data_IF_370347167133
#
_entry.id   IF_370347167133
#
_cell.length_a   1.000
_cell.length_b   1.000
_cell.length_c   1.000
_cell.angle_alpha   90.00
_cell.angle_beta   90.00
_cell.angle_gamma   90.00
#
_symmetry.space_group_name_H-M   'P 1'
#
loop_
_entity.id
_entity.type
_entity.pdbx_description
1 polymer ?
#
# COMPACT_ATOMS: atom_id res chain seq x y z
N UNK A 1 21.47 3.27 -0.65
CA UNK A 1 20.54 2.86 0.37
C UNK A 1 18.83 2.38 -0.62
N UNK A 2 18.78 1.46 -0.20
CA UNK A 2 17.65 0.99 -0.79
C UNK A 2 16.44 0.61 0.38
N UNK A 3 15.05 1.12 0.29
CA UNK A 3 14.12 1.00 1.49
C UNK A 3 13.34 -0.26 0.44
N UNK A 4 13.79 -0.93 0.14
CA UNK A 4 12.65 -1.75 -0.42
C UNK A 4 13.44 -3.18 0.04
N UNK A 5 13.18 -3.84 0.04
CA UNK A 5 13.43 -5.71 0.37
C UNK A 5 13.10 -6.30 -0.75
N UNK A 6 12.81 -7.76 -0.50
CA UNK A 6 12.95 -8.56 -2.29
C UNK A 6 10.58 -8.59 -2.31
N UNK A 7 10.18 -7.93 -1.33
CA UNK A 7 8.99 -8.12 -1.84
C UNK A 7 8.01 -6.73 -1.29
N UNK A 8 8.66 -5.68 -1.01
CA UNK A 8 8.21 -4.05 -1.03
C UNK A 8 9.00 -3.65 0.84
N UNK A 9 8.45 -2.76 0.95
CA UNK A 9 8.93 -1.95 2.36
C UNK A 9 8.37 -2.99 3.09
N UNK A 10 9.38 -3.31 4.12
CA UNK A 10 8.64 -4.02 5.59
C UNK A 10 9.34 -3.58 7.21
N UNK A 11 8.69 -4.09 7.72
CA UNK A 11 9.50 -3.35 9.20
C UNK A 11 8.14 -3.96 10.24
N UNK A 12 8.89 -4.09 11.41
CA UNK A 12 7.92 -3.94 12.64
C UNK A 12 7.43 -2.70 13.07
N UNK A 13 5.81 -2.57 12.73
CA UNK A 13 5.64 -1.59 13.26
C UNK A 13 5.52 -0.67 14.45
N UNK A 14 5.65 0.38 14.15
CA UNK A 14 6.25 1.72 15.27
C UNK A 14 5.59 2.81 14.97
N UNK A 15 4.03 3.10 15.73
CA UNK A 15 2.76 4.09 15.92
C UNK A 15 3.20 5.15 16.76
N UNK A 16 4.35 5.26 17.48
CA UNK A 16 5.21 6.33 17.82
C UNK A 16 5.63 7.42 16.89
N UNK A 17 4.94 8.63 17.23
CA UNK A 17 5.54 9.82 16.21
C UNK A 17 7.05 10.37 16.54
N UNK A 18 6.90 10.22 14.60
CA UNK A 18 8.75 10.85 14.74
C UNK A 18 8.94 11.74 13.54
N UNK A 19 9.65 12.19 13.19
CA UNK A 19 9.43 13.35 11.86
C UNK A 19 10.27 12.21 10.88
N UNK A 20 10.07 12.86 9.52
CA UNK A 20 10.09 12.02 8.11
C UNK A 20 11.37 11.18 8.28
N UNK A 21 12.66 12.12 8.29
CA UNK A 21 13.73 11.78 8.45
C UNK A 21 14.36 10.33 9.60
N UNK A 22 13.82 10.62 10.55
CA UNK A 22 13.98 9.90 11.67
C UNK A 22 13.25 8.64 11.36
N UNK A 23 11.88 8.89 10.48
CA UNK A 23 11.28 7.26 9.66
C UNK A 23 12.19 6.33 8.61
N UNK A 24 12.80 7.30 7.93
CA UNK A 24 13.87 6.31 6.91
C UNK A 24 14.95 6.03 7.83
N UNK A 25 15.64 6.63 8.81
CA UNK A 25 16.94 6.21 9.66
C UNK A 25 16.36 4.67 10.37
N UNK A 26 14.80 4.52 11.01
CA UNK A 26 14.24 3.96 11.79
C UNK A 26 14.16 2.66 10.70
N UNK A 27 13.41 2.55 9.70
CA UNK A 27 13.59 1.84 8.72
C UNK A 27 14.68 0.76 8.51
N UNK A 28 15.98 2.33 7.91
CA UNK A 28 17.18 1.53 7.28
C UNK A 28 18.26 0.69 8.50
N UNK A 29 18.09 1.18 9.35
CA UNK A 29 19.05 0.97 11.11
C UNK A 29 18.30 0.04 11.77
N UNK A 30 16.55 -0.36 11.89
CA UNK A 30 16.17 -0.82 12.81
C UNK A 30 15.07 -1.72 11.89
N UNK A 31 14.55 -1.48 10.97
CA UNK A 31 13.86 -2.19 10.25
C UNK A 31 12.11 -2.49 11.11
N UNK A 32 11.57 -0.68 11.32
CA UNK A 32 10.76 -0.34 11.52
C UNK A 32 10.33 0.40 10.70
N UNK A 33 8.68 0.11 10.69
CA UNK A 33 7.76 1.05 9.56
C UNK A 33 6.35 1.95 10.74
N UNK A 34 6.96 3.16 10.52
CA UNK A 34 6.27 4.34 10.73
C UNK A 34 5.35 4.94 9.84
N UNK A 35 4.17 5.31 10.72
CA UNK A 35 3.12 6.57 10.03
C UNK A 35 4.11 7.46 9.22
N UNK A 36 4.97 8.06 9.32
CA UNK A 36 5.32 8.76 8.83
C UNK A 36 6.18 8.32 7.08
N UNK A 37 7.06 7.03 7.50
CA UNK A 37 6.88 6.34 6.74
C UNK A 37 6.41 5.82 5.25
N UNK A 38 4.47 5.21 6.37
CA UNK A 38 4.09 4.94 5.10
C UNK A 38 3.31 6.26 4.06
N UNK A 39 3.52 7.56 4.89
CA UNK A 39 3.02 8.37 4.07
C UNK A 39 4.16 9.03 3.06
N UNK A 40 5.09 8.48 3.72
CA UNK A 40 6.48 9.19 2.26
C UNK A 40 6.31 8.07 1.32
N UNK A 41 6.36 7.02 1.25
CA UNK A 41 6.14 6.11 0.25
C UNK A 41 4.83 6.34 -0.31
N UNK A 42 3.71 6.20 0.28
CA UNK A 42 2.55 6.69 -0.65
C UNK A 42 2.80 8.10 -1.71
N UNK A 43 3.32 9.48 -1.03
CA UNK A 43 3.75 10.31 -1.64
C UNK A 43 4.56 10.37 -2.78
N UNK A 44 5.86 9.25 -2.57
CA UNK A 44 6.61 9.27 -3.55
C UNK A 44 5.93 8.37 -4.42
N UNK A 45 5.18 7.48 -4.16
CA UNK A 45 4.82 6.58 -5.33
C UNK A 45 3.74 7.26 -6.33
N UNK A 46 2.86 8.74 -5.88
CA UNK A 46 1.99 9.53 -7.17
C UNK A 46 2.88 10.66 -7.21
N UNK A 47 4.28 11.00 -6.99
CA UNK A 47 4.63 11.49 -7.48
C UNK A 47 5.64 10.68 -8.59
N UNK A 48 5.94 9.91 -8.62
CA UNK A 48 6.61 9.08 -9.11
C UNK A 48 6.40 8.56 -10.82
N UNK A 49 4.79 8.21 -10.10
CA UNK A 49 3.74 7.53 -11.49
C UNK A 49 3.64 9.17 -12.07
N UNK A 50 3.68 10.66 -12.27
CA UNK A 50 2.93 11.84 -11.99
C UNK A 50 1.70 11.68 -13.16
N UNK A 51 0.55 11.19 -12.92
CA UNK A 51 -0.62 11.15 -13.72
C UNK A 51 -1.54 11.50 -13.31
N UNK A 52 -2.52 12.13 -14.19
CA UNK A 52 -3.08 13.09 -14.44
C UNK A 52 -4.52 12.34 -13.59
N UNK A 53 -5.61 12.63 -13.00
CA UNK A 53 -7.20 12.21 -12.38
C UNK A 53 -6.69 10.62 -12.40
N UNK A 54 -5.56 10.74 -11.49
CA UNK A 54 -4.99 9.42 -10.98
C UNK A 54 -5.86 8.52 -10.01
N UNK A 55 -5.89 7.01 -10.21
CA UNK A 55 -6.42 6.31 -8.51
C UNK A 55 -5.56 5.33 -8.24
N UNK A 56 -5.85 4.85 -6.86
CA UNK A 56 -5.20 3.75 -6.48
C UNK A 56 -6.03 3.23 -5.74
N UNK A 57 -5.80 1.58 -5.91
CA UNK A 57 -6.61 1.14 -4.51
C UNK A 57 -5.57 0.69 -3.86
N UNK A 58 -6.63 0.20 -2.50
CA UNK A 58 -5.46 -0.02 -1.07
C UNK A 58 -6.80 -0.97 -0.38
N UNK A 59 -5.40 -1.66 0.06
CA UNK A 59 -6.45 -2.99 0.22
C UNK A 59 -4.96 -3.31 1.68
N UNK A 60 -5.47 -4.06 2.34
CA UNK A 60 -4.95 -4.62 3.95
C UNK A 60 -5.17 -5.91 4.35
N UNK A 61 -4.61 -6.57 5.52
CA UNK A 61 -4.90 -7.67 6.20
C UNK A 61 -4.89 -7.26 7.43
N UNK A 62 -5.41 -8.05 7.93
CA UNK A 62 -6.07 -8.23 9.27
C UNK A 62 -5.34 -7.80 10.67
N UNK A 63 -3.72 -7.33 10.64
CA UNK A 63 -2.70 -7.09 11.13
C UNK A 63 -3.02 -5.64 11.89
N UNK A 64 -3.00 -5.88 13.47
CA UNK A 64 -3.24 -4.63 14.62
C UNK A 64 -2.66 -2.86 14.11
N UNK A 65 -1.72 -2.97 13.56
CA UNK A 65 -0.74 -1.99 13.20
C UNK A 65 -1.57 -1.14 11.78
N UNK A 66 -2.26 -2.26 10.70
CA UNK A 66 -2.27 -1.82 9.40
C UNK A 66 -3.40 -0.83 8.92
N UNK A 67 -4.15 -0.72 9.71
CA UNK A 67 -5.47 0.45 10.01
C UNK A 67 -4.69 1.86 9.87
N UNK A 68 -3.82 2.05 10.95
CA UNK A 68 -3.12 3.42 11.09
C UNK A 68 -2.04 3.23 9.99
N UNK A 69 -1.54 2.49 8.82
CA UNK A 69 -1.00 2.74 7.82
C UNK A 69 -1.42 2.79 6.58
N UNK A 70 -2.53 2.46 6.79
CA UNK A 70 -3.52 2.73 5.75
C UNK A 70 -4.45 3.89 5.56
N UNK A 71 -4.53 4.93 7.04
CA UNK A 71 -4.78 5.98 6.69
C UNK A 71 -3.36 6.84 6.56
N UNK A 72 -2.38 6.47 6.38
CA UNK A 72 -1.09 7.20 6.47
C UNK A 72 -0.89 7.05 4.81
N UNK A 73 -1.26 6.16 4.29
CA UNK A 73 -0.81 5.77 2.72
C UNK A 73 -2.20 6.87 2.01
N UNK A 74 -3.40 6.19 2.71
CA UNK A 74 -4.45 6.84 2.02
C UNK A 74 -4.49 8.47 2.07
N UNK A 75 -3.95 9.24 3.38
CA UNK A 75 -3.60 10.53 3.70
C UNK A 75 -2.74 11.14 2.69
N UNK A 76 -1.65 10.28 1.95
CA UNK A 76 -0.63 10.43 0.83
C UNK A 76 -1.55 10.50 -0.55
N UNK A 77 -1.80 10.05 -0.51
CA UNK A 77 -2.56 10.21 -1.95
C UNK A 77 -3.51 11.30 -2.59
N UNK A 78 -4.12 11.18 -0.96
CA UNK A 78 -5.02 12.35 -1.03
C UNK A 78 -4.63 13.65 -1.04
N UNK A 79 -3.88 13.96 -0.37
CA UNK A 79 -2.85 15.41 -0.19
C UNK A 79 -2.01 15.72 -1.46
N UNK A 80 -2.04 14.42 -2.56
CA UNK A 80 -1.61 14.49 -4.18
C UNK A 80 -2.36 14.69 -4.98
N UNK A 81 -3.49 14.80 -4.72
CA UNK A 81 -5.34 15.04 -5.65
C UNK A 81 -5.28 13.82 -6.18
N UNK A 82 -4.90 12.68 -5.85
CA UNK A 82 -5.30 11.03 -6.74
C UNK A 82 -6.65 10.48 -5.63
N UNK A 83 -7.46 9.78 -6.63
CA UNK A 83 -8.47 9.33 -6.05
C UNK A 83 -7.93 8.01 -5.13
N UNK A 84 -8.83 7.66 -4.08
CA UNK A 84 -8.26 6.41 -3.29
C UNK A 84 -9.73 5.83 -3.52
N UNK A 85 -9.61 4.45 -3.53
CA UNK A 85 -10.37 3.25 -3.45
C UNK A 85 -9.68 1.98 -2.11
N UNK A 86 -10.67 2.11 -1.47
CA UNK A 86 -10.20 1.39 0.09
C UNK A 86 -11.29 0.11 -0.44
N UNK A 87 -10.37 -1.20 -0.26
CA UNK A 87 -11.00 -2.59 -0.29
C UNK A 87 -10.95 -2.82 1.11
N UNK A 88 -11.12 -2.22 2.51
CA UNK A 88 -11.07 -3.23 3.41
C UNK A 88 -9.89 -3.96 3.62
N UNK A 89 -10.45 -4.97 4.87
CA UNK A 89 -9.56 -6.33 4.65
C UNK A 89 -9.58 -7.41 3.99
N UNK A 90 -8.59 -7.76 3.12
CA UNK A 90 -8.39 -8.41 1.82
C UNK A 90 -7.26 -9.21 1.65
N UNK A 91 -7.69 -10.05 0.88
CA UNK A 91 -6.26 -10.71 0.58
C UNK A 91 -5.60 -10.12 -1.02
N UNK A 92 -4.20 -10.47 -0.84
CA UNK A 92 -3.60 -9.38 -2.23
C UNK A 92 -4.33 -9.60 -3.49
N UNK A 93 -4.68 -11.12 -4.09
CA UNK A 93 -5.50 -10.93 -5.23
C UNK A 93 -6.92 -9.88 -5.55
N UNK A 94 -7.29 -10.16 -4.29
CA UNK A 94 -8.44 -8.84 -4.40
C UNK A 94 -8.14 -7.07 -5.00
N UNK A 95 -7.12 -6.58 -4.46
CA UNK A 95 -6.28 -5.63 -4.99
C UNK A 95 -6.13 -5.49 -6.40
N UNK A 96 -5.66 -6.54 -6.63
CA UNK A 96 -4.93 -6.93 -8.06
C UNK A 96 -6.08 -6.73 -8.89
N UNK A 97 -7.10 -7.52 -8.76
CA UNK A 97 -8.86 -7.49 -9.56
C UNK A 97 -8.90 -6.46 -9.54
N UNK A 98 -9.51 -5.82 -8.74
CA UNK A 98 -9.94 -4.25 -8.47
C UNK A 98 -9.09 -2.97 -9.19
N UNK A 99 -8.00 -3.34 -9.04
CA UNK A 99 -7.18 -2.36 -9.78
C UNK A 99 -6.98 -3.09 -11.38
N UNK A 100 -7.14 -3.90 -11.88
CA UNK A 100 -7.12 -3.96 -13.13
C UNK A 100 -8.79 -3.66 -13.86
N UNK A 101 -9.46 -3.81 -12.92
CA UNK A 101 -11.19 -3.75 -13.07
C UNK A 101 -11.10 -2.09 -13.32
N UNK A 102 -10.63 -1.36 -12.69
CA UNK A 102 -11.15 0.05 -12.46
C UNK A 102 -9.89 1.15 -13.08
N UNK A 103 -9.07 0.39 -13.47
CA UNK A 103 -8.05 0.61 -14.62
C UNK A 103 -6.96 1.94 -13.47
N UNK A 104 -7.11 1.86 -12.04
CA UNK A 104 -6.43 2.37 -11.36
C UNK A 104 -4.96 2.69 -12.39
N UNK A 105 -4.62 3.45 -11.76
CA UNK A 105 -2.79 3.72 -11.93
C UNK A 105 -1.60 3.18 -10.85
N UNK A 106 -2.23 2.72 -9.60
CA UNK A 106 -1.34 2.16 -8.58
C UNK A 106 -2.43 1.33 -7.98
N UNK A 107 -1.93 0.14 -7.36
CA UNK A 107 -2.08 -0.89 -5.92
C UNK A 107 -1.48 -0.79 -5.00
N UNK A 108 -1.75 -0.49 -4.03
CA UNK A 108 -0.81 -1.11 -2.76
C UNK A 108 -1.18 -2.43 -1.79
N UNK A 109 -0.92 -2.93 -1.17
CA UNK A 109 -1.33 -3.95 -0.71
C UNK A 109 -0.61 -3.89 1.27
N UNK A 110 -0.77 -3.61 1.91
CA UNK A 110 -0.14 -3.39 2.99
C UNK A 110 -0.64 -4.66 4.26
N UNK A 111 0.56 -5.49 4.08
CA UNK A 111 0.38 -7.00 4.77
C UNK A 111 2.17 -6.82 4.61
N UNK A 112 2.73 -8.30 5.57
CA UNK A 112 3.55 -8.67 5.85
C UNK A 112 3.53 -10.19 5.63
N UNK A 113 2.44 -10.69 4.98
CA UNK A 113 2.38 -11.76 4.41
C UNK A 113 2.66 -13.10 5.86
N UNK A 114 3.71 -13.93 5.90
CA UNK A 114 3.81 -14.64 6.93
C UNK A 114 4.77 -14.18 7.72
N UNK A 115 4.96 -12.78 8.04
CA UNK A 115 5.61 -12.53 9.32
C UNK A 115 5.16 -12.68 10.22
N UNK A 116 5.83 -12.23 11.68
CA UNK A 116 4.98 -12.09 12.84
C UNK A 116 4.02 -10.79 12.72
N UNK A 117 3.15 -10.98 13.64
CA UNK A 117 1.60 -10.36 13.44
C UNK A 117 2.11 -8.64 13.81
N UNK A 118 2.80 -8.53 14.66
CA UNK A 118 4.01 -7.05 14.71
C UNK A 118 4.74 -6.22 13.45
N UNK A 119 5.01 -7.48 12.59
CA UNK A 119 5.43 -6.73 11.42
C UNK A 119 4.52 -6.51 10.14
N UNK A 120 4.47 -5.26 9.62
CA UNK A 120 3.57 -4.92 8.64
C UNK A 120 4.34 -4.43 7.03
N UNK A 121 4.01 -4.68 6.18
CA UNK A 121 4.67 -4.09 4.67
C UNK A 121 3.38 -3.38 3.87
N UNK A 122 4.67 -2.65 2.63
CA UNK A 122 3.54 -1.99 1.40
C UNK A 122 4.27 -2.70 0.25
N UNK A 123 3.24 -3.88 -0.07
CA UNK A 123 3.69 -4.04 -1.85
C UNK A 123 2.72 -2.79 -2.82
N UNK A 124 3.40 -3.04 -3.69
CA UNK A 124 3.07 -1.99 -4.75
C UNK A 124 2.84 -2.35 -6.15
N UNK A 125 1.75 -2.13 -6.49
CA UNK A 125 1.57 -3.01 -7.47
C UNK A 125 1.38 -1.92 -9.08
N UNK A 126 1.99 -2.12 -10.60
CA UNK A 126 1.86 -0.70 -11.69
C UNK A 126 0.27 -1.16 -11.90
N UNK A 127 -0.24 -0.20 -12.71
CA UNK A 127 -1.47 -0.24 -13.99
C UNK A 127 -2.03 -1.34 -14.55
N UNK A 128 -0.66 -1.90 -15.22
CA UNK A 128 -0.99 -3.48 -14.99
C UNK A 128 -0.82 -4.92 -14.09
N UNK A 129 -1.05 -4.67 -12.90
CA UNK A 129 -0.98 -5.35 -12.06
C UNK A 129 0.63 -5.98 -11.74
N UNK A 130 0.92 -6.08 -12.02
CA UNK A 130 2.94 -6.39 -11.89
C UNK A 130 3.10 -5.62 -10.70
N UNK A 131 3.89 -6.44 -9.66
CA UNK A 131 4.95 -5.40 -8.56
C UNK A 131 5.95 -4.62 -8.93
N UNK A 132 6.39 -3.73 -8.37
CA UNK A 132 7.32 -2.67 -8.88
C UNK A 132 8.41 -3.41 -9.48
N UNK A 133 9.23 -3.34 -10.58
CA UNK A 133 10.67 -2.97 -11.01
C UNK A 133 11.88 -3.11 -9.71
N UNK A 134 12.70 -3.73 -9.82
CA UNK A 134 14.10 -3.03 -8.68
C UNK A 134 14.49 -1.41 -9.32
N UNK A 135 14.48 -1.36 -10.96
CA UNK A 135 14.28 0.29 -11.19
C UNK A 135 13.56 1.22 -10.89
N UNK A 136 12.19 0.83 -10.49
CA UNK A 136 10.87 1.55 -10.07
C UNK A 136 11.11 1.81 -8.65
N UNK A 137 11.67 0.90 -8.18
CA UNK A 137 12.06 0.90 -6.58
C UNK A 137 13.25 1.75 -6.19
N UNK A 138 14.32 1.84 -6.79
CA UNK A 138 15.24 2.86 -7.27
C UNK A 138 14.94 4.20 -7.20
N UNK A 139 14.27 4.47 -8.11
CA UNK A 139 13.49 5.87 -8.40
C UNK A 139 12.47 6.20 -7.09
N UNK A 140 11.79 5.49 -6.59
CA UNK A 140 10.66 4.98 -5.22
C UNK A 140 11.47 5.34 -4.26
N UNK A 141 12.60 4.96 -3.84
CA UNK A 141 13.33 5.42 -2.60
C UNK A 141 14.42 7.12 -2.70
N UNK A 142 14.43 7.08 -4.06
CA UNK A 142 14.86 8.53 -4.19
C UNK A 142 14.35 9.22 -3.64
N UNK A 143 12.66 9.22 -4.24
CA UNK A 143 11.83 10.53 -4.24
C UNK A 143 11.37 10.35 -2.57
N UNK A 144 11.88 9.03 -2.28
CA UNK A 144 11.60 9.14 -0.93
C UNK A 144 12.05 9.99 0.39
N UNK A 145 13.60 9.83 -0.09
CA UNK A 145 14.49 10.19 0.21
C UNK A 145 14.78 11.94 0.27
N UNK A 146 14.27 12.46 -1.11
CA UNK A 146 13.99 13.85 -1.44
C UNK A 146 12.98 14.34 -0.79
N UNK A 147 12.05 13.69 -0.57
CA UNK A 147 10.93 14.27 0.54
C UNK A 147 11.08 14.28 1.87
N UNK A 148 11.88 13.26 2.56
CA UNK A 148 11.76 13.04 3.64
C UNK A 148 13.02 14.58 4.18
N UNK A 149 13.74 15.33 3.39
CA UNK A 149 14.29 16.21 3.80
C UNK A 149 13.25 17.60 3.34
N UNK A 150 12.06 17.26 3.16
CA UNK A 150 11.29 18.87 3.31
C UNK A 150 10.37 18.75 4.64
N UNK A 151 9.91 19.72 5.13
CA UNK A 151 9.32 19.60 6.34
C UNK A 151 7.44 19.65 6.30
N UNK A 152 7.41 18.83 6.65
CA UNK A 152 6.19 17.90 6.45
C UNK A 152 5.29 17.99 8.17
N UNK A 153 4.08 18.58 7.95
CA UNK A 153 3.27 18.32 9.55
C UNK A 153 2.36 17.37 9.30
N UNK A 154 3.21 16.08 9.72
CA UNK A 154 2.27 14.68 10.18
C UNK A 154 1.84 14.35 11.50
N UNK A 155 1.90 15.27 12.48
CA UNK A 155 0.94 15.01 13.79
C UNK A 155 -0.35 14.71 13.42
N UNK A 156 -1.16 15.01 12.40
CA UNK A 156 -2.46 14.49 12.23
C UNK A 156 -2.54 13.23 12.20
N UNK A 157 -0.92 12.30 11.56
CA UNK A 157 -1.38 10.55 11.02
C UNK A 157 -1.77 9.89 12.57
N UNK A 158 -1.16 10.70 14.49
CA UNK A 158 -1.00 10.13 15.16
C UNK A 158 -2.27 10.31 15.84
N UNK A 159 -3.54 10.41 15.06
CA UNK A 159 -4.99 10.66 16.03
C UNK A 159 -5.60 9.07 15.06
N UNK A 160 -6.26 9.03 16.51
CA UNK A 160 -7.79 8.14 16.22
C UNK A 160 -8.70 8.30 14.92
N UNK A 161 -8.58 7.78 13.85
CA UNK A 161 -9.47 7.94 13.00
C UNK A 161 -9.36 6.31 12.31
N UNK A 162 -9.92 5.30 13.56
CA UNK A 162 -10.37 4.28 12.66
C UNK A 162 -11.83 3.60 12.36
N UNK A 163 -12.31 4.45 12.11
CA UNK A 163 -13.65 4.29 11.57
C UNK A 163 -14.06 5.71 10.20
N UNK A 164 -13.13 5.22 9.31
CA UNK A 164 -14.00 5.20 7.83
C UNK A 164 -14.89 4.69 7.58
N UNK A 165 -15.52 4.64 6.78
CA UNK A 165 -16.38 3.86 5.98
C UNK A 165 -15.61 3.28 5.12
N UNK A 166 -15.25 2.19 5.24
CA UNK A 166 -14.88 0.61 4.26
C UNK A 166 -15.77 0.36 3.59
N UNK A 167 -15.61 0.97 2.44
CA UNK A 167 -16.66 0.24 1.42
C UNK A 167 -16.23 -1.61 0.89
N UNK A 168 -16.83 -1.99 1.97
CA UNK A 168 -16.43 -3.26 2.09
C UNK A 168 -16.86 -4.39 1.35
N UNK A 169 -18.20 -3.81 1.04
CA UNK A 169 -19.35 -4.91 0.45
C UNK A 169 -19.06 -4.96 -0.69
N UNK A 170 -18.91 -3.60 -1.33
CA UNK A 170 -18.78 -3.91 -3.11
C UNK A 170 -18.03 -4.98 -3.64
N UNK A 171 -16.82 -5.18 -3.27
CA UNK A 171 -15.72 -5.50 -3.89
C UNK A 171 -15.44 -7.09 -3.39
N UNK A 172 -15.99 -7.54 -2.13
CA UNK A 172 -16.02 -8.57 -1.97
C UNK A 172 -16.94 -9.64 -2.76
N UNK A 173 -18.12 -9.80 -3.05
CA UNK A 173 -18.48 -10.37 -4.10
C UNK A 173 -18.29 -10.84 -5.43
N UNK A 174 -17.53 -9.23 -5.75
CA UNK A 174 -17.02 -9.67 -7.08
C UNK A 174 -15.96 -10.22 -7.42
N UNK A 175 -15.18 -9.87 -6.35
CA UNK A 175 -13.80 -11.32 -6.33
C UNK A 175 -14.67 -12.39 -6.05
N UNK A 176 -16.09 -12.49 -5.33
CA UNK A 176 -15.88 -14.29 -4.78
C UNK A 176 -16.41 -14.58 -6.46
N UNK A 177 -17.28 -14.07 -7.52
CA UNK A 177 -17.45 -14.22 -8.84
C UNK A 177 -15.99 -14.65 -9.90
N UNK A 178 -15.15 -14.02 -9.37
CA UNK A 178 -13.96 -13.39 -10.51
C UNK A 178 -13.22 -14.74 -10.05
N UNK A 179 -13.30 -15.45 -8.98
CA UNK A 179 -12.68 -16.29 -8.46
C UNK A 179 -13.02 -18.04 -8.92
N UNK A 180 -14.77 -17.63 -8.87
CA UNK A 180 -15.63 -19.12 -9.30
C UNK A 180 -15.28 -19.10 -11.19
N UNK A 181 -15.44 -17.91 -11.65
CA UNK A 181 -15.61 -17.59 -13.19
C UNK A 181 -13.84 -18.53 -13.31
N UNK A 182 -12.96 -18.39 -12.88
CA UNK A 182 -11.46 -18.70 -12.79
C UNK A 182 -11.33 -20.19 -12.82
N UNK A 183 -12.12 -20.57 -11.70
CA UNK A 183 -12.31 -21.95 -11.46
C UNK A 183 -12.68 -23.25 -12.64
N UNK A 184 -13.57 -22.47 -13.07
CA UNK A 184 -14.43 -22.81 -14.20
C UNK A 184 -13.75 -23.13 -15.44
N UNK A 185 -13.03 -22.00 -16.09
CA UNK A 185 -12.18 -22.14 -16.78
C UNK A 185 -11.14 -23.07 -16.43
N UNK A 186 -10.71 -23.30 -15.46
CA UNK A 186 -9.53 -24.15 -14.71
C UNK A 186 -9.89 -25.39 -15.45
N UNK A 187 -11.10 -25.64 -14.47
CA UNK A 187 -11.75 -26.77 -14.47
C UNK A 187 -12.40 -28.16 -16.37
N UNK A 188 -12.20 -26.55 -16.90
CA UNK A 188 -12.21 -26.83 -18.46
C UNK A 188 -11.09 -27.49 -19.13
N UNK A 189 -9.40 -26.64 -18.76
CA UNK A 189 -8.48 -27.19 -18.69
C UNK A 189 -7.89 -28.44 -18.79
N UNK A 190 -8.39 -29.47 -17.33
CA UNK A 190 -8.16 -30.68 -16.90
C UNK A 190 -9.68 -31.36 -16.88
N UNK A 191 -9.89 -31.89 -17.78
CA UNK A 191 -10.63 -32.80 -18.01
C UNK A 191 -10.68 -34.10 -17.08
N UNK A 192 -11.20 -35.22 -16.62
CA UNK A 192 -10.90 -36.45 -15.44
C UNK A 192 -10.93 -37.31 -16.31
#
# INVERSE_FOLDING_TARGET
MNVFGTDGIRGEVDLRPCGTRQAIDALVDERRLTLPLAWLAGQALARTLDAEDAGVVIGWDDRPGNPALVHAVQDAFLAAGWNVTLLGTCATPLVHHVLLETKANAGVMITASHNPVEDSGLKVFDASGRKSTPEFEVRLTRTMLDLAQEDHDLLHLVGDRADGDHGEDRFEDAHADWLHARMEDLSGMFPD
#
